data_IF_551610743786
#
_entry.id   IF_551610743786
#
_cell.length_a   1.000
_cell.length_b   1.000
_cell.length_c   1.000
_cell.angle_alpha   90.00
_cell.angle_beta   90.00
_cell.angle_gamma   90.00
#
_symmetry.space_group_name_H-M   'P 1'
#
loop_
_entity.id
_entity.type
_entity.pdbx_description
1 polymer ?
#
# COMPACT_ATOMS: atom_id res chain seq x y z
N UNK A 1 -25.26 4.55 -10.01
CA UNK A 1 -24.30 5.67 -9.00
C UNK A 1 -24.46 6.10 -8.17
N UNK A 2 -25.04 5.58 -7.13
CA UNK A 2 -25.66 6.19 -5.86
C UNK A 2 -24.38 6.85 -5.13
N UNK A 3 -24.35 8.22 -5.97
CA UNK A 3 -23.64 9.58 -5.23
C UNK A 3 -24.56 9.60 -4.02
N UNK A 4 -24.03 8.96 -2.80
CA UNK A 4 -24.35 9.20 -1.25
C UNK A 4 -23.85 10.92 -0.62
N UNK A 5 -24.54 11.56 -1.12
CA UNK A 5 -24.56 12.98 -0.54
C UNK A 5 -24.04 13.40 0.72
N UNK A 6 -23.04 14.36 0.96
CA UNK A 6 -22.63 14.17 2.34
C UNK A 6 -23.36 14.35 3.74
N UNK A 7 -25.22 14.96 3.02
CA UNK A 7 -25.70 15.08 4.04
C UNK A 7 -26.31 14.28 4.91
N UNK A 8 -26.07 13.27 4.31
CA UNK A 8 -27.26 11.83 4.90
C UNK A 8 -26.23 11.30 6.12
N UNK A 9 -26.00 11.54 7.11
CA UNK A 9 -25.55 11.10 8.29
C UNK A 9 -25.96 9.61 8.94
N UNK A 10 -27.37 9.69 8.55
CA UNK A 10 -28.26 8.30 8.65
C UNK A 10 -27.62 7.56 7.86
N UNK A 11 -27.38 7.46 6.66
CA UNK A 11 -27.22 6.56 5.82
C UNK A 11 -25.86 6.14 5.82
N UNK A 12 -25.02 6.33 6.47
CA UNK A 12 -23.44 6.37 6.95
C UNK A 12 -23.62 5.88 8.08
N UNK A 13 -24.78 6.05 9.23
CA UNK A 13 -24.90 5.65 10.72
C UNK A 13 -25.46 3.76 10.12
N UNK A 14 -26.29 4.28 9.41
CA UNK A 14 -27.51 2.62 8.68
C UNK A 14 -26.15 1.56 8.40
N UNK A 15 -24.63 2.25 7.22
CA UNK A 15 -24.05 1.30 6.70
C UNK A 15 -23.16 1.07 8.15
N UNK A 16 -23.13 1.83 8.82
CA UNK A 16 -22.37 0.83 9.85
C UNK A 16 -22.57 0.53 11.05
N UNK A 17 -24.06 0.50 11.23
CA UNK A 17 -24.48 -0.49 12.33
C UNK A 17 -25.03 -1.46 11.20
N UNK A 18 -25.39 -1.30 9.94
CA UNK A 18 -25.61 -2.90 9.22
C UNK A 18 -24.03 -3.98 9.01
N UNK A 19 -23.09 -3.36 9.07
CA UNK A 19 -21.99 -4.14 8.75
C UNK A 19 -20.66 -4.00 10.13
N UNK A 20 -21.38 -3.21 11.33
CA UNK A 20 -20.85 -3.89 12.60
C UNK A 20 -21.27 -5.37 12.79
N UNK A 21 -19.89 -5.57 13.49
CA UNK A 21 -19.92 -6.99 14.44
C UNK A 21 -20.55 -6.73 15.49
N UNK A 22 -21.88 -7.64 16.07
CA UNK A 22 -22.90 -8.91 16.94
C UNK A 22 -21.47 -9.99 17.48
N UNK A 23 -21.21 -10.02 16.40
CA UNK A 23 -19.96 -11.61 16.24
C UNK A 23 -19.22 -11.42 15.52
N UNK A 24 -17.87 -12.12 16.11
CA UNK A 24 -16.90 -12.77 15.45
C UNK A 24 -16.73 -14.37 15.55
N UNK A 25 -16.43 -15.12 14.40
CA UNK A 25 -16.05 -16.12 14.18
C UNK A 25 -14.38 -16.71 14.34
N UNK A 26 -14.10 -17.01 15.17
CA UNK A 26 -13.00 -17.16 15.96
C UNK A 26 -12.19 -18.35 14.79
N UNK A 27 -13.13 -19.49 14.74
CA UNK A 27 -12.65 -20.27 14.00
C UNK A 27 -12.62 -20.57 12.93
N UNK A 28 -13.22 -19.57 12.21
CA UNK A 28 -12.44 -19.29 10.40
C UNK A 28 -11.51 -17.95 10.29
N UNK A 29 -11.04 -17.55 11.31
CA UNK A 29 -10.13 -16.59 11.50
C UNK A 29 -8.77 -17.15 10.52
N UNK A 30 -8.73 -16.16 9.33
CA UNK A 30 -7.74 -16.72 8.37
C UNK A 30 -6.03 -16.51 8.78
N UNK A 31 -5.39 -17.25 8.59
CA UNK A 31 -4.23 -17.20 8.90
C UNK A 31 -3.27 -15.54 8.38
N UNK A 32 -2.24 -15.18 8.92
CA UNK A 32 -1.27 -13.98 8.29
C UNK A 32 -0.57 -14.38 6.89
N UNK A 33 -0.52 -15.65 6.57
CA UNK A 33 1.11 -16.11 5.81
C UNK A 33 0.65 -16.54 4.43
N UNK A 34 0.76 -16.64 3.72
CA UNK A 34 0.64 -17.66 2.59
C UNK A 34 2.02 -18.08 2.72
N UNK A 35 1.65 -19.79 1.98
CA UNK A 35 2.78 -20.68 1.75
C UNK A 35 2.80 -21.26 0.36
N UNK A 36 3.91 -21.70 -0.34
CA UNK A 36 3.92 -22.26 -1.37
C UNK A 36 4.63 -24.08 -0.48
N UNK A 37 4.50 -24.96 -0.52
CA UNK A 37 5.02 -26.12 0.09
C UNK A 37 5.63 -26.54 -1.57
N UNK A 38 6.71 -27.09 -1.24
CA UNK A 38 7.68 -27.73 -2.12
C UNK A 38 8.52 -26.53 -3.12
N UNK A 39 8.01 -25.48 -2.92
CA UNK A 39 8.76 -24.45 -3.80
C UNK A 39 10.33 -23.70 -3.20
N UNK A 40 11.14 -24.08 -4.19
CA UNK A 40 12.17 -23.15 -3.52
C UNK A 40 12.36 -21.56 -2.63
N UNK A 41 12.98 -21.53 -1.55
CA UNK A 41 12.82 -20.25 -1.04
C UNK A 41 14.34 -20.08 -0.93
N UNK A 42 14.37 -18.57 -1.07
CA UNK A 42 15.51 -17.57 -0.70
C UNK A 42 15.55 -17.04 0.29
N UNK A 43 16.71 -16.88 0.93
CA UNK A 43 16.77 -15.96 2.36
C UNK A 43 16.90 -14.84 1.34
N UNK A 44 16.18 -13.53 1.90
CA UNK A 44 17.16 -11.89 1.62
C UNK A 44 17.59 -11.47 2.69
N UNK A 45 18.83 -10.82 1.89
CA UNK A 45 20.16 -10.40 2.81
C UNK A 45 19.47 -9.65 4.33
N UNK A 46 20.32 -9.70 4.58
CA UNK A 46 20.18 -8.51 6.42
C UNK A 46 20.77 -7.10 5.49
N UNK A 47 20.01 -5.73 5.89
CA UNK A 47 20.77 -4.98 5.30
C UNK A 47 20.78 -4.17 6.53
N UNK A 48 21.78 -2.96 6.63
CA UNK A 48 21.44 -1.62 7.44
C UNK A 48 20.12 -0.89 6.97
N UNK A 49 19.40 -0.19 8.24
CA UNK A 49 18.49 0.49 8.30
C UNK A 49 18.50 1.83 7.88
N UNK A 50 18.02 2.04 6.67
CA UNK A 50 17.90 3.51 6.19
C UNK A 50 18.02 4.42 6.52
N UNK A 51 19.09 5.45 6.40
CA UNK A 51 19.41 6.41 7.54
C UNK A 51 18.69 7.77 7.13
N UNK A 52 18.60 7.75 5.79
CA UNK A 52 17.73 8.90 5.51
C UNK A 52 16.87 9.26 6.11
N UNK A 53 16.66 10.74 6.63
CA UNK A 53 15.88 11.42 7.39
C UNK A 53 14.17 11.05 6.84
N UNK A 54 13.08 10.75 7.38
CA UNK A 54 11.92 10.57 7.72
C UNK A 54 10.98 11.44 5.94
N UNK A 55 11.38 12.54 6.60
CA UNK A 55 10.36 13.27 5.96
C UNK A 55 11.14 13.83 4.65
N UNK A 56 12.28 13.57 4.41
CA UNK A 56 13.35 13.93 3.44
C UNK A 56 12.73 13.06 2.55
N UNK A 57 12.81 11.57 3.03
CA UNK A 57 12.41 10.51 2.01
C UNK A 57 11.09 10.40 1.20
N UNK A 58 10.03 11.17 1.64
CA UNK A 58 8.84 10.81 2.13
C UNK A 58 8.66 12.63 0.92
N UNK A 59 9.30 13.55 0.72
CA UNK A 59 9.50 14.79 -0.06
C UNK A 59 10.36 14.57 -1.22
N UNK A 60 10.87 13.78 -1.62
CA UNK A 60 12.08 13.49 -2.69
C UNK A 60 11.53 12.13 -3.13
N UNK A 61 10.55 11.85 -3.97
CA UNK A 61 10.17 10.29 -4.63
C UNK A 61 11.14 10.24 -5.76
N UNK A 62 12.90 9.40 -5.28
CA UNK A 62 13.79 9.09 -6.20
C UNK A 62 13.10 9.22 -7.76
N UNK A 63 13.08 9.62 -8.44
CA UNK A 63 12.96 10.15 -10.15
C UNK A 63 13.71 9.57 -10.82
N UNK A 64 14.71 9.73 -10.46
CA UNK A 64 16.20 9.32 -11.71
C UNK A 64 16.97 7.98 -9.91
N UNK A 65 17.77 7.36 -10.78
CA UNK A 65 18.86 6.56 -10.20
C UNK A 65 19.78 5.94 -11.28
N UNK A 66 20.95 6.16 -10.70
CA UNK A 66 22.52 5.28 -11.53
C UNK A 66 22.80 4.25 -11.17
N UNK A 67 22.52 4.22 -9.68
CA UNK A 67 23.15 2.64 -9.21
C UNK A 67 22.06 1.47 -9.65
N UNK A 68 22.91 0.42 -10.32
CA UNK A 68 22.03 -0.82 -10.31
C UNK A 68 20.84 -1.53 -9.39
N UNK A 69 20.07 -1.82 -9.65
CA UNK A 69 19.09 -2.21 -8.18
C UNK A 69 19.77 -3.77 -8.10
N UNK A 70 20.10 -3.71 -6.39
CA UNK A 70 20.70 -5.25 -6.59
C UNK A 70 20.03 -5.94 -5.43
N UNK A 71 19.91 -7.40 -4.98
CA UNK A 71 19.21 -7.74 -4.31
C UNK A 71 18.81 -7.03 -2.73
N UNK A 72 20.42 -6.35 -1.95
CA UNK A 72 20.24 -5.67 -0.75
C UNK A 72 19.16 -4.88 -0.71
N UNK A 73 19.02 -3.67 -2.21
CA UNK A 73 18.12 -2.78 -2.14
C UNK A 73 16.66 -3.69 -2.36
N UNK A 74 16.04 -4.86 -3.28
CA UNK A 74 15.09 -5.67 -3.07
C UNK A 74 14.40 -5.95 -1.37
N UNK A 75 15.48 -6.49 -0.67
CA UNK A 75 15.72 -6.55 0.84
C UNK A 75 14.90 -6.13 1.43
N UNK A 76 15.69 -4.55 1.10
CA UNK A 76 15.38 -3.20 2.21
C UNK A 76 13.58 -2.88 1.74
N UNK A 77 13.31 -2.92 0.69
CA UNK A 77 12.69 -2.36 -0.07
C UNK A 77 11.33 -2.94 0.52
N UNK A 78 11.43 -5.01 0.69
CA UNK A 78 10.09 -5.82 0.85
C UNK A 78 9.95 -5.32 2.40
N UNK A 79 11.75 -5.38 3.20
CA UNK A 79 11.47 -5.32 4.71
C UNK A 79 10.73 -4.39 5.05
N UNK A 80 11.07 -3.16 4.56
CA UNK A 80 10.05 -2.04 5.15
C UNK A 80 8.84 -1.50 4.94
N UNK A 81 8.69 -2.40 3.69
CA UNK A 81 7.15 -2.19 3.11
C UNK A 81 6.33 -2.95 4.09
N UNK A 82 6.78 -3.99 4.31
CA UNK A 82 5.45 -5.66 4.32
C UNK A 82 6.38 -6.19 5.29
N UNK A 83 7.65 -6.49 5.50
CA UNK A 83 8.19 -6.92 6.87
C UNK A 83 8.00 -7.18 7.90
N UNK A 84 7.96 -8.21 8.86
CA UNK A 84 8.06 -8.41 10.14
C UNK A 84 9.38 -7.11 11.17
N UNK A 85 8.08 -6.06 11.82
CA UNK A 85 9.19 -5.36 12.37
C UNK A 85 9.03 -5.89 14.20
N UNK A 86 8.27 -6.11 14.97
CA UNK A 86 7.71 -6.69 16.20
C UNK A 86 6.95 -7.65 16.31
N UNK A 87 7.04 -8.77 17.41
CA UNK A 87 6.46 -9.50 17.87
C UNK A 87 6.05 -9.23 19.05
N UNK A 88 4.86 -9.45 19.89
CA UNK A 88 4.38 -9.53 21.08
C UNK A 88 3.60 -9.93 21.31
N UNK A 89 3.53 -10.55 23.09
CA UNK A 89 2.39 -11.76 23.34
C UNK A 89 1.25 -10.97 24.10
N UNK A 90 0.09 -11.32 24.07
CA UNK A 90 -1.35 -10.64 24.42
C UNK A 90 -1.46 -11.31 25.46
N UNK A 91 -2.17 -11.38 26.34
CA UNK A 91 -2.59 -12.38 27.31
C UNK A 91 -4.00 -12.76 26.43
N UNK A 92 -4.93 -12.26 25.79
CA UNK A 92 -6.15 -12.25 25.08
C UNK A 92 -6.18 -12.69 23.33
N UNK A 93 -4.87 -12.20 23.57
CA UNK A 93 -4.85 -13.10 21.57
C UNK A 93 -3.62 -13.26 21.57
N UNK A 94 -2.83 -14.18 22.71
CA UNK A 94 -1.74 -14.64 22.16
C UNK A 94 -0.94 -14.20 21.68
N UNK A 95 0.13 -14.59 20.50
CA UNK A 95 1.22 -13.67 19.66
C UNK A 95 0.97 -12.91 18.81
N UNK A 96 1.58 -11.78 18.65
CA UNK A 96 0.47 -10.85 17.79
C UNK A 96 1.89 -10.03 17.16
N UNK A 97 1.87 -10.52 15.99
CA UNK A 97 2.62 -9.87 14.69
C UNK A 97 2.53 -8.43 14.10
N UNK A 98 3.59 -7.38 14.13
CA UNK A 98 3.53 -6.36 13.75
C UNK A 98 4.06 -6.50 12.69
N UNK A 99 4.07 -6.00 10.97
CA UNK A 99 4.40 -5.60 10.10
C UNK A 99 4.66 -3.76 10.18
N UNK A 100 5.42 -3.66 9.01
CA UNK A 100 5.94 -2.39 8.92
C UNK A 100 5.00 -1.52 8.27
N UNK A 101 3.89 -2.26 7.50
CA UNK A 101 2.73 -1.20 7.14
C UNK A 101 1.84 -1.49 7.81
N UNK A 102 0.97 -0.63 7.87
CA UNK A 102 -0.09 -0.28 9.05
C UNK A 102 -1.24 -0.99 8.54
N UNK A 103 -2.58 -1.90 8.90
CA UNK A 103 -3.34 -2.62 8.89
C UNK A 103 -4.63 -2.77 9.86
N UNK A 104 -5.67 -2.50 9.13
CA UNK A 104 -7.25 -2.34 10.14
C UNK A 104 -7.22 -3.83 10.59
N UNK A 105 -7.28 -3.73 12.37
CA UNK A 105 -7.09 -5.09 13.12
C UNK A 105 -6.11 -5.51 12.56
N UNK A 106 -4.73 -5.31 12.42
CA UNK A 106 -3.68 -5.93 12.19
C UNK A 106 -4.11 -7.55 11.21
N UNK A 107 -4.60 -7.25 10.18
CA UNK A 107 -5.64 -8.78 9.26
C UNK A 107 -4.25 -8.90 8.08
N UNK A 108 -3.63 -7.79 8.03
CA UNK A 108 -2.57 -7.81 7.13
C UNK A 108 -2.45 -8.98 5.49
N UNK A 109 -4.31 -7.86 4.80
CA UNK A 109 -4.63 -8.75 3.59
C UNK A 109 -3.35 -8.47 2.52
N UNK A 110 -2.35 -7.61 2.35
CA UNK A 110 -1.45 -7.36 1.45
C UNK A 110 -0.64 -8.42 1.53
N UNK A 111 -0.06 -8.98 0.38
CA UNK A 111 0.51 -9.53 0.08
C UNK A 111 1.86 -9.09 -1.24
N UNK A 112 3.17 -9.30 -1.30
CA UNK A 112 4.09 -8.81 -2.10
C UNK A 112 4.32 -9.55 -3.00
N UNK A 113 4.82 -9.40 -4.55
CA UNK A 113 5.45 -10.45 -5.52
C UNK A 113 6.12 -9.73 -6.03
N UNK A 114 7.50 -10.43 -6.60
CA UNK A 114 8.66 -9.54 -7.55
C UNK A 114 8.46 -10.35 -8.74
N UNK A 115 8.46 -9.59 -9.70
CA UNK A 115 8.89 -10.19 -11.50
C UNK A 115 10.12 -9.00 -11.52
N UNK A 116 11.56 -9.98 -11.64
CA UNK A 116 12.51 -9.67 -11.91
C UNK A 116 13.21 -9.99 -13.49
N UNK A 117 14.12 -9.28 -13.75
CA UNK A 117 15.21 -9.81 -14.77
C UNK A 117 16.18 -10.41 -13.98
N UNK A 118 17.23 -10.89 -14.55
CA UNK A 118 18.72 -11.08 -13.54
C UNK A 118 18.88 -9.93 -13.30
N UNK A 119 18.95 -10.19 -11.48
CA UNK A 119 19.45 -9.46 -10.74
C UNK A 119 20.87 -10.04 -10.09
N UNK A 120 21.94 -8.83 -9.62
CA UNK A 120 23.08 -9.63 -8.85
C UNK A 120 22.31 -10.19 -7.80
N UNK A 121 22.91 -11.46 -7.42
CA UNK A 121 22.22 -12.38 -6.55
C UNK A 121 20.80 -12.91 -6.59
N UNK A 122 20.05 -12.47 -7.73
CA UNK A 122 19.07 -13.06 -8.06
C UNK A 122 18.49 -13.41 -9.68
N UNK A 123 18.51 -14.93 -10.01
CA UNK A 123 17.82 -14.91 -11.62
C UNK A 123 16.46 -14.39 -11.91
N UNK A 124 16.62 -14.04 -12.98
CA UNK A 124 15.03 -14.01 -13.52
C UNK A 124 13.83 -14.63 -13.35
N UNK A 125 12.66 -14.13 -12.65
CA UNK A 125 11.59 -14.97 -12.46
C UNK A 125 10.40 -14.08 -11.83
N UNK A 126 9.49 -15.03 -11.23
CA UNK A 126 8.29 -14.35 -10.42
C UNK A 126 8.72 -14.96 -8.72
N UNK A 127 8.51 -14.16 -8.12
CA UNK A 127 8.66 -14.61 -6.66
C UNK A 127 7.47 -14.09 -5.88
N UNK A 128 7.09 -14.96 -4.61
CA UNK A 128 6.25 -14.54 -3.63
C UNK A 128 7.39 -13.68 -2.53
N UNK A 129 7.23 -12.78 -1.89
CA UNK A 129 7.88 -12.52 -0.62
C UNK A 129 6.76 -12.58 1.04
N UNK A 130 8.05 -14.06 1.56
CA UNK A 130 7.19 -14.42 2.97
C UNK A 130 7.73 -13.44 3.83
N UNK A 131 6.63 -12.48 4.70
CA UNK A 131 7.40 -11.71 5.42
C UNK A 131 7.58 -12.48 7.27
N UNK A 132 7.10 -13.61 7.28
CA UNK A 132 7.78 -14.72 8.53
C UNK A 132 9.07 -15.03 8.28
N UNK A 133 9.48 -15.25 7.09
CA UNK A 133 10.59 -15.86 6.60
C UNK A 133 11.91 -14.59 6.17
N UNK A 134 11.34 -13.58 6.15
CA UNK A 134 12.13 -12.72 5.46
C UNK A 134 12.92 -13.24 4.08
N UNK A 135 12.20 -13.93 3.13
CA UNK A 135 12.76 -14.65 2.14
C UNK A 135 11.68 -14.28 0.46
N UNK A 136 12.30 -14.82 -0.18
CA UNK A 136 11.82 -15.14 -1.53
C UNK A 136 11.42 -16.18 -2.19
N UNK A 137 10.08 -16.76 -2.28
CA UNK A 137 9.53 -18.29 -2.93
C UNK A 137 9.83 -17.74 -4.47
N UNK A 138 10.20 -18.88 -5.15
CA UNK A 138 10.31 -18.61 -6.37
C UNK A 138 8.93 -19.41 -6.96
N UNK A 139 8.46 -18.73 -7.76
CA UNK A 139 7.23 -19.50 -8.56
C UNK A 139 7.77 -19.83 -10.26
N UNK A 140 8.42 -18.62 -10.13
CA UNK A 140 8.27 -19.71 -11.79
C UNK A 140 10.04 -18.72 -12.54
N UNK A 141 10.63 -19.22 -12.89
CA UNK A 141 11.54 -18.90 -13.95
C UNK A 141 11.08 -18.04 -14.96
N UNK A 142 12.27 -17.10 -15.85
CA UNK A 142 12.33 -16.74 -16.61
C UNK A 142 11.86 -15.17 -16.59
N UNK A 143 11.89 -14.20 -17.49
CA UNK A 143 12.21 -12.84 -16.96
C UNK A 143 10.20 -12.50 -17.79
N UNK A 144 9.68 -12.33 -16.93
CA UNK A 144 8.19 -12.19 -17.19
C UNK A 144 7.98 -10.78 -17.40
N UNK A 145 8.99 -9.60 -17.16
CA UNK A 145 8.59 -8.48 -17.18
C UNK A 145 7.48 -7.56 -18.52
N UNK A 146 8.18 -8.54 -19.76
CA UNK A 146 7.76 -8.22 -21.13
C UNK A 146 5.88 -8.10 -21.27
N UNK A 147 5.72 -9.76 -20.30
CA UNK A 147 4.27 -9.57 -20.09
C UNK A 147 3.53 -9.07 -19.15
N UNK A 148 4.33 -8.04 -18.01
CA UNK A 148 3.22 -7.28 -17.50
C UNK A 148 3.74 -5.97 -18.08
N UNK A 149 4.52 -5.71 -18.81
CA UNK A 149 3.96 -4.76 -19.94
C UNK A 149 3.41 -4.23 -20.79
N UNK A 150 2.98 -5.88 -21.39
CA UNK A 150 1.64 -6.34 -22.44
C UNK A 150 0.40 -6.41 -21.82
N UNK A 151 0.18 -6.44 -20.30
CA UNK A 151 -0.58 -6.21 -19.73
C UNK A 151 -1.27 -5.09 -19.39
N UNK A 152 0.06 -4.38 -18.79
CA UNK A 152 -0.12 -2.59 -18.27
C UNK A 152 -0.23 -2.02 -19.46
N UNK A 153 -0.02 -1.69 -21.14
CA UNK A 153 0.16 -1.56 -22.42
C UNK A 153 1.04 -0.20 -21.82
N UNK A 154 2.28 -0.52 -20.99
CA UNK A 154 2.98 -0.17 -20.68
C UNK A 154 4.82 -0.48 -21.22
N UNK A 155 5.28 -0.02 -21.76
CA UNK A 155 6.89 -0.87 -22.24
C UNK A 155 7.55 -0.68 -21.67
N UNK A 156 7.28 0.74 -20.67
CA UNK A 156 8.70 0.97 -19.28
C UNK A 156 8.90 0.14 -18.33
N UNK A 157 7.69 -0.91 -18.46
CA UNK A 157 7.65 -1.71 -17.42
C UNK A 157 8.70 -3.05 -18.16
N UNK A 158 8.99 -3.21 -18.89
CA UNK A 158 9.97 -4.44 -19.87
C UNK A 158 11.57 -3.86 -19.31
N UNK A 159 11.42 -2.31 -19.43
CA UNK A 159 12.75 -1.87 -18.68
C UNK A 159 13.26 -1.84 -17.40
N UNK A 160 12.19 -1.65 -16.87
CA UNK A 160 12.40 -1.97 -15.68
C UNK A 160 12.98 -3.07 -14.26
N UNK A 161 14.15 -2.90 -14.38
CA UNK A 161 14.40 -4.34 -13.81
C UNK A 161 14.19 -4.94 -12.64
N UNK A 162 13.08 -4.59 -11.98
CA UNK A 162 12.14 -5.07 -11.19
C UNK A 162 10.73 -4.48 -10.53
N UNK A 163 9.73 -5.13 -11.03
CA UNK A 163 8.43 -5.17 -10.78
C UNK A 163 7.74 -5.87 -9.38
N UNK A 164 7.55 -4.92 -8.53
CA UNK A 164 6.84 -5.53 -7.35
C UNK A 164 5.27 -5.28 -7.41
N UNK A 165 4.77 -5.99 -6.85
CA UNK A 165 3.52 -6.46 -7.02
C UNK A 165 2.44 -6.59 -5.89
N UNK A 166 1.59 -5.81 -5.35
CA UNK A 166 0.44 -6.34 -4.42
C UNK A 166 -0.61 -6.67 -5.05
N UNK A 167 -1.05 -7.79 -3.98
CA UNK A 167 -2.21 -8.15 -4.47
C UNK A 167 -2.86 -8.32 -2.83
N UNK A 168 -4.06 -8.41 -2.73
CA UNK A 168 -5.22 -8.57 -1.60
C UNK A 168 -5.77 -9.90 -1.53
N UNK A 169 -5.64 -10.71 -0.67
CA UNK A 169 -6.39 -11.89 -0.11
C UNK A 169 -7.38 -11.41 0.83
N UNK A 170 -8.49 -10.85 0.00
CA UNK A 170 -9.86 -10.74 0.21
C UNK A 170 -10.65 -11.22 1.62
N UNK A 171 -10.20 -11.90 1.83
CA UNK A 171 -11.20 -12.86 2.92
C UNK A 171 -10.16 -12.43 4.30
N UNK A 172 -8.92 -11.95 4.12
CA UNK A 172 -7.94 -11.54 5.27
C UNK A 172 -8.89 -10.51 6.14
N UNK A 173 -9.27 -9.19 5.42
CA UNK A 173 -10.46 -8.25 5.79
C UNK A 173 -11.19 -8.48 6.05
N UNK A 174 -12.63 -9.03 5.25
CA UNK A 174 -13.74 -9.51 5.51
C UNK A 174 -14.22 -10.52 6.26
N UNK A 175 -13.21 -11.02 7.26
CA UNK A 175 -13.07 -11.88 8.05
C UNK A 175 -13.82 -11.05 9.27
N UNK A 176 -13.11 -10.00 9.49
CA UNK A 176 -13.57 -9.47 10.58
C UNK A 176 -14.39 -7.85 10.08
N UNK A 177 -14.40 -7.32 9.40
CA UNK A 177 -15.17 -6.32 8.94
C UNK A 177 -15.86 -6.66 7.42
N UNK A 178 -16.42 -7.44 7.15
CA UNK A 178 -17.43 -8.57 5.69
C UNK A 178 -17.25 -7.14 4.73
N UNK A 179 -18.27 -7.03 3.86
CA UNK A 179 -18.28 -6.19 2.81
C UNK A 179 -17.07 -4.65 3.34
N UNK A 180 -17.15 -3.82 3.98
CA UNK A 180 -16.27 -2.92 4.56
C UNK A 180 -14.12 -3.05 4.55
N UNK A 181 -14.39 -4.45 3.99
CA UNK A 181 -12.89 -5.21 4.05
C UNK A 181 -12.16 -5.28 2.92
N UNK A 182 -13.07 -5.09 2.15
CA UNK A 182 -12.80 -4.69 0.76
C UNK A 182 -12.14 -3.46 0.47
N UNK A 183 -12.53 -2.21 0.77
CA UNK A 183 -12.46 -1.09 1.32
C UNK A 183 -10.72 -1.04 1.78
N UNK A 184 -10.84 -1.79 3.22
CA UNK A 184 -9.58 -1.70 4.10
C UNK A 184 -8.50 -2.10 3.17
N UNK A 185 -9.12 -3.43 2.36
CA UNK A 185 -7.73 -3.78 1.45
C UNK A 185 -6.70 -2.58 1.15
N UNK A 186 -7.95 -1.77 -0.15
CA UNK A 186 -7.07 -0.60 -0.68
C UNK A 186 -6.06 0.00 0.62
N UNK A 187 -6.61 0.32 1.44
CA UNK A 187 -6.12 1.04 2.56
C UNK A 187 -5.04 0.92 3.10
N UNK A 188 -4.75 -0.42 3.45
CA UNK A 188 -3.90 -1.21 3.89
C UNK A 188 -2.75 -0.76 2.85
N UNK A 189 -3.59 -1.77 1.08
CA UNK A 189 -2.21 -1.13 0.33
C UNK A 189 -1.64 0.39 0.12
N UNK A 190 -2.43 1.33 0.31
CA UNK A 190 -1.72 2.67 0.55
C UNK A 190 -0.69 2.57 1.55
N UNK A 191 -0.82 2.29 2.65
CA UNK A 191 0.25 2.52 3.95
C UNK A 191 1.06 1.61 3.32
N UNK A 192 1.25 0.58 2.62
CA UNK A 192 2.63 -0.42 2.07
C UNK A 192 2.77 0.50 1.22
N UNK A 193 2.40 0.79 -0.16
CA UNK A 193 2.67 1.35 -0.84
C UNK A 193 3.84 2.73 -0.01
N UNK A 194 3.12 3.65 0.55
CA UNK A 194 3.97 5.11 1.67
C UNK A 194 5.45 4.38 1.92
N UNK A 195 5.54 3.47 2.54
CA UNK A 195 6.65 2.74 3.08
C UNK A 195 7.68 2.01 2.18
N UNK A 196 7.09 1.85 0.98
CA UNK A 196 7.72 1.06 -0.46
C UNK A 196 8.53 2.10 -1.36
N UNK A 197 7.59 3.44 -1.20
CA UNK A 197 7.79 4.51 -2.06
C UNK A 197 8.86 5.28 -1.19
N UNK A 198 9.25 5.92 0.00
CA UNK A 198 10.03 6.20 0.80
C UNK A 198 11.20 5.41 1.15
N UNK A 199 11.07 3.90 1.10
CA UNK A 199 12.11 2.91 1.51
C UNK A 199 12.76 3.09 -0.20
N UNK A 200 12.11 3.19 -1.11
CA UNK A 200 13.44 3.71 -2.81
C UNK A 200 13.85 4.60 -2.69
N UNK A 201 13.24 5.80 -2.31
CA UNK A 201 13.63 6.69 -2.24
C UNK A 201 14.92 7.32 -1.27
N UNK A 202 14.51 6.61 -0.13
CA UNK A 202 15.82 6.64 0.73
C UNK A 202 17.93 5.45 0.18
N UNK A 203 16.88 4.32 -0.37
CA UNK A 203 18.17 3.35 -0.94
C UNK A 203 18.08 4.01 -2.76
N UNK A 204 18.15 5.26 -3.04
CA UNK A 204 18.03 5.87 -3.97
C UNK A 204 17.49 5.19 -5.75
N UNK A 205 16.61 4.33 -5.44
CA UNK A 205 16.32 3.29 -6.43
C UNK A 205 14.82 4.09 -6.70
N UNK A 206 14.30 4.94 -8.28
CA UNK A 206 13.22 5.07 -8.72
C UNK A 206 12.19 4.30 -8.39
N UNK A 207 11.17 4.67 -8.31
CA UNK A 207 9.96 4.13 -8.32
C UNK A 207 8.79 4.33 -8.88
N UNK A 208 8.08 3.74 -9.45
CA UNK A 208 6.54 4.21 -10.53
C UNK A 208 5.66 3.25 -9.61
N UNK A 209 4.12 3.99 -9.66
CA UNK A 209 3.26 3.20 -9.05
C UNK A 209 2.43 3.08 -10.36
N UNK A 210 1.88 1.84 -11.04
CA UNK A 210 0.57 1.44 -11.85
C UNK A 210 -0.55 1.09 -11.56
N UNK A 211 -1.54 1.67 -11.82
CA UNK A 211 -2.78 0.50 -11.37
C UNK A 211 -3.89 0.64 -12.63
N UNK A 212 -3.33 0.66 -13.55
CA UNK A 212 -3.66 0.72 -14.87
C UNK A 212 -3.26 -0.75 -15.67
N UNK A 213 -3.89 -1.96 -15.42
CA UNK A 213 -3.23 -3.03 -16.17
C UNK A 213 -4.47 -4.24 -16.21
N UNK A 214 -4.22 -5.35 -16.81
CA UNK A 214 -5.31 -6.02 -17.55
C UNK A 214 -5.30 -7.66 -16.22
N UNK A 215 -6.31 -7.10 -15.39
CA UNK A 215 -6.51 -7.62 -13.72
C UNK A 215 -5.70 -9.11 -14.46
N UNK A 216 -7.24 -10.07 -14.79
CA UNK A 216 -6.74 -11.80 -15.16
C UNK A 216 -4.97 -11.87 -15.39
N UNK A 217 -4.76 -10.91 -16.84
CA UNK A 217 -3.34 -11.52 -17.10
C UNK A 217 -2.43 -11.36 -16.22
N UNK A 218 -2.21 -10.53 -15.59
CA UNK A 218 -1.44 -10.15 -14.14
C UNK A 218 -1.56 -11.48 -12.78
N UNK A 219 -3.08 -11.50 -12.84
CA UNK A 219 -3.57 -12.95 -11.57
C UNK A 219 -2.44 -13.89 -12.08
N UNK A 220 -2.85 -14.52 -13.85
CA UNK A 220 -2.16 -15.41 -14.21
C UNK A 220 -0.36 -15.39 -14.07
N UNK A 221 -0.34 -14.42 -14.74
CA UNK A 221 1.40 -14.04 -14.16
C UNK A 221 2.03 -14.95 -12.77
N UNK A 222 0.93 -14.21 -11.86
CA UNK A 222 1.25 -14.75 -10.32
C UNK A 222 0.59 -16.06 -9.83
N UNK A 223 0.15 -16.51 -10.69
CA UNK A 223 -1.09 -17.98 -10.37
C UNK A 223 -1.58 -17.50 -9.86
N UNK A 224 -2.69 -16.70 -9.42
CA UNK A 224 -3.58 -16.25 -8.23
C UNK A 224 -4.72 -17.27 -8.25
N UNK A 225 -5.40 -17.45 -7.40
CA UNK A 225 -7.14 -17.29 -7.81
C UNK A 225 -7.85 -15.91 -7.61
N UNK A 226 -7.93 -15.36 -8.76
CA UNK A 226 -8.42 -13.78 -8.40
C UNK A 226 -10.05 -13.96 -7.59
N UNK A 227 -10.25 -14.46 -7.39
CA UNK A 227 -11.83 -14.72 -6.42
C UNK A 227 -11.42 -14.45 -5.14
N UNK A 228 -10.54 -15.14 -4.44
CA UNK A 228 -9.97 -15.14 -3.07
C UNK A 228 -8.63 -14.19 -3.13
N UNK A 229 -8.08 -14.15 -3.97
CA UNK A 229 -6.87 -13.06 -3.71
C UNK A 229 -6.54 -12.50 -5.14
N UNK A 230 -6.18 -11.47 -5.71
CA UNK A 230 -6.00 -10.00 -6.81
C UNK A 230 -4.77 -9.33 -6.65
N UNK A 231 -4.36 -8.99 -8.21
CA UNK A 231 -3.89 -7.85 -8.11
C UNK A 231 -4.04 -6.40 -7.77
N UNK A 232 -3.53 -5.80 -7.24
CA UNK A 232 -4.05 -4.01 -6.80
C UNK A 232 -3.16 -3.01 -7.36
N UNK A 233 -2.33 -3.31 -7.54
CA UNK A 233 -0.79 -2.38 -8.40
C UNK A 233 0.51 -3.19 -8.53
N UNK A 234 0.69 -1.92 -9.26
CA UNK A 234 2.31 -2.90 -9.78
C UNK A 234 3.40 -1.59 -9.76
N UNK A 235 4.29 -1.73 -9.19
CA UNK A 235 5.43 -1.02 -8.75
C UNK A 235 6.62 -1.14 -9.49
N UNK A 236 6.90 -0.55 -10.24
CA UNK A 236 8.45 -0.66 -11.11
C UNK A 236 9.01 0.19 -10.44
N UNK A 237 10.55 -0.61 -10.11
CA UNK A 237 11.38 -0.51 -9.71
C UNK A 237 12.85 -0.44 -10.28
N UNK A 238 13.74 1.02 -10.45
CA UNK A 238 14.95 0.72 -10.25
C UNK A 238 15.03 1.34 -11.92
N UNK A 239 16.09 1.88 -12.51
CA UNK A 239 16.64 2.56 -13.84
C UNK A 239 16.19 1.86 -14.59
N UNK A 240 16.21 2.08 -15.96
CA UNK A 240 15.71 1.76 -17.28
C UNK A 240 16.60 0.72 -17.21
N UNK A 241 16.82 -0.33 -18.01
CA UNK A 241 17.42 -1.48 -18.68
C UNK A 241 17.29 -0.85 -20.00
N UNK A 242 18.83 -0.99 -20.95
CA UNK A 242 19.16 -0.70 -22.21
C UNK A 242 18.13 -1.47 -23.13
N UNK A 243 17.86 -2.83 -22.83
CA UNK A 243 17.42 -3.95 -23.25
C UNK A 243 16.30 -4.66 -22.64
N UNK A 244 14.88 -4.19 -23.31
CA UNK A 244 13.77 -4.39 -22.83
C UNK A 244 13.40 -5.97 -22.94
N UNK A 245 12.68 -6.41 -21.84
CA UNK A 245 12.23 -8.12 -21.71
C UNK A 245 11.04 -8.26 -22.83
N UNK A 246 11.61 -9.07 -23.79
CA UNK A 246 10.73 -9.62 -24.63
C UNK A 246 8.93 -10.69 -23.51
N UNK A 247 8.22 -9.90 -24.45
CA UNK A 247 7.03 -11.32 -23.90
C UNK A 247 7.02 -12.41 -24.19
N UNK A 248 6.72 -13.45 -23.31
CA UNK A 248 6.81 -14.62 -23.63
C UNK A 248 5.53 -14.61 -24.35
N UNK A 249 5.28 -16.19 -25.25
CA UNK A 249 4.15 -16.67 -25.66
C UNK A 249 3.07 -17.68 -25.08
N UNK A 250 4.37 -18.16 -24.13
CA UNK A 250 3.65 -19.02 -23.42
C UNK A 250 3.97 -19.09 -22.46
N UNK A 251 2.86 -19.42 -21.15
CA UNK A 251 3.15 -19.81 -19.70
C UNK A 251 2.18 -20.94 -19.00
N UNK A 252 2.70 -21.76 -18.20
CA UNK A 252 2.55 -22.68 -17.49
C UNK A 252 1.23 -22.12 -16.27
N UNK A 253 0.45 -22.77 -15.98
CA UNK A 253 -0.36 -22.76 -14.68
C UNK A 253 0.49 -23.40 -14.01
N UNK A 254 0.55 -22.48 -12.65
CA UNK A 254 1.29 -22.32 -11.43
C UNK A 254 0.02 -22.80 -10.12
N UNK A 255 0.36 -23.29 -9.29
CA UNK A 255 0.15 -23.35 -8.23
C UNK A 255 0.03 -22.09 -7.53
N UNK A 256 -2.10 -21.77 -6.60
CA UNK A 256 -2.01 -20.64 -6.28
C UNK A 256 -1.17 -20.60 -4.95
N UNK A 257 -0.96 -21.09 -4.30
CA UNK A 257 -0.33 -21.04 -2.65
C UNK A 257 -1.35 -21.51 -1.98
N UNK A 258 -0.91 -22.27 -0.55
CA UNK A 258 -1.77 -22.08 -0.06
C UNK A 258 -2.40 -20.78 1.39
N UNK A 259 -3.13 -20.44 1.19
CA UNK A 259 -3.63 -19.48 1.80
C UNK A 259 -4.10 -19.56 3.41
N UNK A 260 -4.25 -20.83 3.56
CA UNK A 260 -4.32 -21.76 4.93
C UNK A 260 -5.83 -21.31 5.21
N UNK A 261 -7.11 -21.34 4.68
CA UNK A 261 -8.00 -21.18 4.86
C UNK A 261 -9.04 -21.90 3.34
N UNK A 262 -10.23 -22.97 3.81
CA UNK A 262 -11.41 -23.65 3.11
C UNK A 262 -12.89 -23.01 3.23
N UNK A 263 -12.71 -22.18 4.11
CA UNK A 263 -14.26 -22.20 4.17
C UNK A 263 -14.42 -20.32 4.61
N UNK A 264 -13.65 -19.73 3.68
CA UNK A 264 -14.49 -18.39 3.56
C UNK A 264 -15.53 -17.42 3.48
N UNK A 265 -16.16 -17.22 3.95
CA UNK A 265 -17.53 -16.40 3.97
C UNK A 265 -17.70 -15.78 2.61
N UNK A 266 -18.63 -15.62 1.66
CA UNK A 266 -18.14 -15.17 0.11
C UNK A 266 -19.58 -13.70 0.77
N UNK A 267 -18.83 -12.97 0.36
CA UNK A 267 -19.36 -11.47 0.24
C UNK A 267 -19.34 -10.83 -1.37
N UNK A 268 -21.16 -11.12 -1.97
CA UNK A 268 -21.24 -11.06 -3.26
C UNK A 268 -20.90 -10.03 -4.18
N UNK A 269 -21.53 -8.78 -3.13
CA UNK A 269 -21.12 -7.42 -3.09
C UNK A 269 -19.84 -6.76 -3.40
N UNK A 270 -18.68 -7.61 -2.51
CA UNK A 270 -17.55 -7.31 -3.00
C UNK A 270 -16.79 -7.98 -4.22
N UNK A 271 -17.20 -9.22 -4.49
CA UNK A 271 -16.87 -9.78 -5.47
C UNK A 271 -17.36 -8.78 -6.56
N UNK A 272 -18.13 -8.89 -6.75
CA UNK A 272 -19.25 -8.10 -8.03
C UNK A 272 -18.76 -6.87 -8.41
N UNK A 273 -18.05 -5.80 -7.18
CA UNK A 273 -17.70 -4.81 -7.50
C UNK A 273 -16.11 -5.24 -7.88
N UNK A 274 -15.45 -5.98 -7.01
CA UNK A 274 -14.11 -5.91 -7.90
C UNK A 274 -14.10 -6.13 -9.19
N UNK A 275 -15.15 -7.13 -9.72
CA UNK A 275 -15.05 -7.87 -11.55
C UNK A 275 -15.64 -6.38 -11.90
N UNK A 276 -16.32 -5.77 -11.70
CA UNK A 276 -16.81 -5.06 -12.23
C UNK A 276 -15.85 -3.79 -12.33
N UNK A 277 -14.39 -3.74 -11.61
CA UNK A 277 -13.94 -2.98 -11.50
C UNK A 277 -12.87 -2.99 -12.18
N UNK A 278 -12.52 -4.16 -12.69
CA UNK A 278 -11.39 -5.15 -13.68
C UNK A 278 -11.37 -4.43 -15.07
N UNK A 279 -10.14 -4.18 -15.41
CA UNK A 279 -9.79 -4.17 -17.02
C UNK A 279 -9.51 -4.86 -17.10
N UNK A 280 -10.29 -4.76 -18.51
CA UNK A 280 -10.12 -6.65 -19.64
C UNK A 280 -9.46 -6.20 -20.58
N UNK A 281 -8.62 -5.04 -21.28
CA UNK A 281 -8.39 -4.86 -22.22
C UNK A 281 -7.11 -3.37 -22.65
N UNK A 282 -6.25 -3.99 -23.65
CA UNK A 282 -5.74 -2.40 -23.25
C UNK A 282 -6.47 -0.79 -23.74
N UNK A 283 -7.84 -1.00 -24.64
CA UNK A 283 -8.09 0.15 -24.99
C UNK A 283 -8.83 0.22 -23.41
N UNK A 284 -9.10 -0.38 -22.11
CA UNK A 284 -9.42 0.00 -20.92
C UNK A 284 -8.41 0.74 -20.54
N UNK A 285 -7.26 -0.32 -20.28
CA UNK A 285 -6.21 0.43 -19.88
C UNK A 285 -5.72 1.99 -20.66
N UNK A 286 -5.82 1.91 -21.71
CA UNK A 286 -5.44 3.63 -21.93
C UNK A 286 -6.62 4.35 -21.62
N UNK A 287 -7.56 4.25 -21.59
CA UNK A 287 -8.98 5.09 -20.85
C UNK A 287 -8.68 5.59 -19.35
N UNK A 288 -8.15 4.21 -18.95
CA UNK A 288 -7.99 4.62 -17.19
C UNK A 288 -6.74 5.45 -16.87
N UNK A 289 -5.43 5.91 -17.83
CA UNK A 289 -4.73 5.96 -17.45
C UNK A 289 -5.00 7.97 -17.33
N UNK A 290 -4.76 8.42 -16.70
CA UNK A 290 -4.70 9.84 -16.52
C UNK A 290 -3.11 10.59 -16.46
N UNK A 291 -2.46 11.53 -17.23
CA UNK A 291 -1.06 12.08 -16.68
C UNK A 291 -0.93 12.25 -15.65
N UNK A 292 0.33 12.33 -14.78
CA UNK A 292 0.59 12.66 -13.56
C UNK A 292 1.17 14.09 -13.86
N UNK A 293 0.48 15.13 -13.21
CA UNK A 293 0.98 16.75 -13.27
C UNK A 293 2.15 16.73 -12.26
N UNK A 294 3.47 16.51 -12.47
CA UNK A 294 4.23 16.34 -11.24
C UNK A 294 4.36 18.29 -11.03
N UNK A 295 4.25 18.36 -9.93
CA UNK A 295 4.37 19.85 -9.72
C UNK A 295 5.37 19.90 -8.33
N UNK A 296 6.40 20.43 -8.48
CA UNK A 296 7.23 20.81 -7.34
C UNK A 296 6.49 21.29 -6.08
N UNK A 297 6.65 20.29 -5.03
CA UNK A 297 6.04 20.59 -3.60
C UNK A 297 6.81 21.76 -3.02
N UNK A 298 6.42 22.80 -2.29
CA UNK A 298 6.85 23.38 -1.69
C UNK A 298 7.27 23.04 -0.23
N UNK A 299 8.60 22.51 0.41
CA UNK A 299 8.55 21.31 1.24
C UNK A 299 8.79 22.89 2.59
N UNK A 300 8.24 23.32 3.29
CA UNK A 300 8.13 23.93 4.52
C UNK A 300 9.53 23.59 5.72
N UNK A 301 10.29 24.31 5.73
CA UNK A 301 11.07 24.29 7.05
C UNK A 301 11.74 22.96 7.47
N UNK A 302 12.71 23.03 7.48
CA UNK A 302 13.89 21.90 8.06
C UNK A 302 13.32 21.05 9.18
N UNK A 303 12.10 20.93 9.18
CA UNK A 303 11.86 19.93 10.24
C UNK A 303 12.62 18.86 10.29
N UNK A 304 13.33 18.38 11.61
CA UNK A 304 14.16 17.32 11.70
C UNK A 304 12.98 16.09 12.22
N UNK A 305 13.46 14.98 11.37
CA UNK A 305 13.14 13.84 11.26
C UNK A 305 13.57 12.71 11.62
N UNK A 306 13.36 11.58 12.69
CA UNK A 306 14.04 10.39 12.87
C UNK A 306 14.55 9.75 11.23
N UNK A 307 15.62 9.32 11.67
CA UNK A 307 15.67 7.98 10.20
C UNK A 307 14.52 7.35 9.78
N UNK A 308 14.50 7.49 8.21
CA UNK A 308 13.12 6.38 7.89
C UNK A 308 13.22 5.20 8.59
N UNK A 309 14.31 4.24 8.13
CA UNK A 309 14.45 3.06 9.27
C UNK A 309 13.94 2.78 10.50
N UNK A 310 14.13 3.71 11.40
CA UNK A 310 14.23 3.74 12.61
C UNK A 310 12.51 4.01 12.51
N UNK A 311 12.30 5.24 12.15
CA UNK A 311 10.46 5.51 12.42
C UNK A 311 9.71 4.50 11.75
N UNK A 312 10.33 3.63 10.78
CA UNK A 312 9.15 2.44 10.52
C UNK A 312 9.43 1.43 11.45
N UNK A 313 10.50 0.91 11.76
CA UNK A 313 10.43 0.05 12.97
C UNK A 313 9.88 0.46 14.13
N UNK A 314 9.99 1.73 15.01
CA UNK A 314 9.07 2.06 16.02
C UNK A 314 7.70 2.45 15.93
N UNK A 315 7.25 1.90 14.42
CA UNK A 315 6.33 3.04 14.06
C UNK A 315 4.99 2.40 15.27
N UNK A 316 4.06 2.59 15.53
CA UNK A 316 2.91 1.85 16.49
C UNK A 316 1.91 3.12 15.83
N UNK A 317 0.45 2.83 16.25
CA UNK A 317 -1.09 3.63 16.43
C UNK A 317 -1.26 3.66 17.49
N UNK A 318 -0.69 4.96 17.65
CA UNK A 318 -1.34 5.00 19.09
C UNK A 318 -2.74 5.40 19.46
N UNK A 319 -2.91 4.76 20.55
CA UNK A 319 -4.17 4.06 21.51
C UNK A 319 -5.10 5.50 21.95
N UNK A 320 -4.24 6.09 22.57
CA UNK A 320 -4.54 7.20 23.41
C UNK A 320 -3.55 8.47 23.12
N UNK A 321 -3.95 9.54 22.92
CA UNK A 321 -3.18 11.12 22.68
C UNK A 321 -3.26 11.96 23.68
N UNK A 322 -1.67 12.61 23.88
CA UNK A 322 -1.85 12.84 25.05
C UNK A 322 -2.22 14.09 25.61
N UNK A 323 -3.40 14.67 24.19
CA UNK A 323 -3.82 15.97 24.48
C UNK A 323 -2.98 17.44 24.26
N UNK A 324 -1.99 17.23 24.05
CA UNK A 324 -0.71 18.14 23.97
C UNK A 324 -0.69 18.92 22.65
N UNK A 325 -0.74 20.39 22.04
CA UNK A 325 -0.89 20.35 20.92
C UNK A 325 0.72 20.33 19.88
N UNK A 326 0.57 20.14 18.84
CA UNK A 326 1.49 20.00 17.59
C UNK A 326 1.96 21.79 17.39
N UNK A 327 3.04 22.08 16.82
CA UNK A 327 3.21 23.24 16.39
C UNK A 327 2.75 23.27 15.00
N UNK A 328 2.51 24.63 14.53
CA UNK A 328 2.00 24.79 13.17
C UNK A 328 2.68 23.82 12.31
N UNK A 329 3.99 24.67 12.39
CA UNK A 329 4.87 23.90 11.61
C UNK A 329 5.00 22.27 11.52
N UNK A 330 4.87 21.93 12.22
CA UNK A 330 4.83 20.06 12.47
C UNK A 330 3.14 19.64 11.57
N UNK A 331 2.62 20.26 11.61
CA UNK A 331 1.57 20.64 10.63
C UNK A 331 1.48 21.10 9.31
N UNK A 332 2.17 21.82 8.80
CA UNK A 332 2.16 22.20 7.94
C UNK A 332 3.29 20.68 7.20
N UNK A 333 4.33 20.73 7.85
CA UNK A 333 5.42 19.82 7.14
C UNK A 333 4.40 18.45 6.73
N UNK A 334 3.35 17.71 7.51
CA UNK A 334 2.98 16.26 7.83
C UNK A 334 2.12 17.23 6.34
N UNK A 335 1.35 17.77 6.00
CA UNK A 335 0.52 17.88 4.97
C UNK A 335 0.64 18.09 3.53
N UNK A 336 2.30 18.96 3.70
CA UNK A 336 3.39 19.02 2.60
C UNK A 336 3.95 17.80 2.13
N UNK A 337 4.45 16.78 2.79
CA UNK A 337 4.72 15.11 2.66
C UNK A 337 3.65 14.67 2.36
N UNK A 338 2.49 14.69 2.85
CA UNK A 338 1.15 13.78 2.08
C UNK A 338 0.54 13.91 1.34
N UNK A 339 1.16 15.93 0.33
CA UNK A 339 0.68 16.11 -0.53
C UNK A 339 1.40 15.85 -1.88
N UNK A 340 2.84 15.59 -1.75
CA UNK A 340 3.78 15.22 -2.50
C UNK A 340 3.07 14.44 -3.44
N UNK A 341 3.35 14.80 -5.07
CA UNK A 341 3.30 13.77 -6.03
C UNK A 341 3.62 12.51 -6.30
N UNK A 342 3.33 11.24 -6.15
CA UNK A 342 4.17 10.19 -6.44
C UNK A 342 3.99 9.63 -8.40
N UNK A 343 5.21 9.25 -8.88
CA UNK A 343 5.32 8.79 -10.15
C UNK A 343 3.63 7.93 -10.02
N UNK A 344 2.83 8.18 -10.81
CA UNK A 344 1.73 7.32 -11.23
C UNK A 344 0.62 7.36 -12.33
N UNK A 345 0.28 6.60 -12.77
CA UNK A 345 -0.72 6.49 -14.24
C UNK A 345 -2.14 7.20 -13.65
N UNK A 346 -2.34 7.33 -12.80
CA UNK A 346 -3.72 7.61 -12.45
C UNK A 346 -3.69 9.21 -11.48
N UNK A 347 -2.68 9.85 -11.97
CA UNK A 347 -2.67 11.24 -11.77
C UNK A 347 -2.40 11.92 -10.60
N UNK A 348 -2.42 11.01 -9.17
CA UNK A 348 -1.80 11.00 -8.30
C UNK A 348 -2.62 12.27 -7.10
N UNK A 349 -3.83 12.37 -7.61
CA UNK A 349 -4.40 13.95 -7.10
C UNK A 349 -5.91 13.57 -6.71
N UNK A 350 -6.30 12.45 -6.31
CA UNK A 350 -8.06 11.70 -6.52
C UNK A 350 -7.90 12.02 -5.27
N UNK A 351 -7.81 12.77 -4.21
CA UNK A 351 -8.20 13.32 -3.09
C UNK A 351 -8.04 14.53 -2.38
N UNK A 352 -8.86 15.46 -1.74
CA UNK A 352 -8.52 16.72 -0.67
C UNK A 352 -8.66 16.36 0.70
N UNK A 353 -7.88 17.24 0.92
CA UNK A 353 -7.21 16.88 2.34
C UNK A 353 -8.18 18.12 3.18
N UNK A 354 -8.97 17.42 3.91
CA UNK A 354 -9.74 18.32 5.14
C UNK A 354 -9.83 17.89 6.66
N UNK A 355 -9.30 19.11 7.63
CA UNK A 355 -8.93 18.57 8.95
C UNK A 355 -10.15 19.57 10.03
N UNK A 356 -9.62 18.79 11.38
CA UNK A 356 -10.34 19.19 12.19
C UNK A 356 -9.82 19.30 13.09
N UNK A 357 -9.19 20.69 13.09
CA UNK A 357 -8.03 21.39 14.02
C UNK A 357 -8.43 21.52 15.23
N UNK A 358 -8.08 20.80 16.13
CA UNK A 358 -8.22 20.80 17.49
C UNK A 358 -7.11 21.09 18.77
N UNK A 359 -6.13 21.16 18.42
CA UNK A 359 -4.83 21.74 19.49
C UNK A 359 -3.46 21.66 18.28
N UNK A 360 -3.30 22.99 17.89
CA UNK A 360 -2.23 23.54 16.96
C UNK A 360 -1.95 24.82 17.56
N UNK A 361 -0.48 24.76 17.68
CA UNK A 361 0.37 26.42 17.95
C UNK A 361 -0.12 27.41 16.67
N UNK A 362 -0.69 27.93 16.98
CA UNK A 362 -0.70 29.74 16.18
C UNK A 362 -2.17 29.35 15.25
N UNK A 363 -2.80 28.36 15.58
CA UNK A 363 -4.17 28.03 14.24
C UNK A 363 -4.90 27.89 15.48
N UNK A 364 -6.08 29.19 14.94
CA UNK A 364 -7.72 29.00 15.68
C UNK A 364 -8.52 27.37 15.07
N UNK A 365 -8.91 27.27 16.69
CA UNK A 365 -9.91 25.97 16.44
C UNK A 365 -11.35 25.76 14.97
N UNK A 366 -10.73 24.47 14.47
CA UNK A 366 -11.79 24.53 13.24
C UNK A 366 -11.86 23.62 12.55
N UNK A 367 -12.62 23.69 11.60
CA UNK A 367 -12.56 22.86 10.56
C UNK A 367 -11.92 23.76 8.89
N UNK A 368 -10.99 22.66 8.63
CA UNK A 368 -10.22 23.90 7.64
C UNK A 368 -9.91 23.31 6.23
N UNK A 369 -9.96 23.83 5.32
CA UNK A 369 -9.33 22.66 4.03
C UNK A 369 -8.02 23.41 3.77
N UNK A 370 -7.13 21.93 3.43
CA UNK A 370 -5.54 22.41 3.31
C UNK A 370 -5.85 22.19 1.40
N UNK A 371 -5.57 23.70 0.86
CA UNK A 371 -5.24 23.83 -0.60
C UNK A 371 -3.86 23.20 -0.73
N UNK A 372 -3.65 21.90 -1.19
CA UNK A 372 -2.62 21.68 -2.07
C UNK A 372 -1.44 22.55 -3.14
N UNK A 373 -2.75 23.19 -3.44
CA UNK A 373 -2.15 24.10 -4.81
C UNK A 373 -1.61 25.51 -4.40
N UNK A 374 -2.39 25.83 -3.41
CA UNK A 374 -1.38 27.11 -2.28
C UNK A 374 -0.72 26.66 -1.18
N UNK A 375 -0.87 25.69 -1.23
CA UNK A 375 -0.55 24.87 0.49
C UNK A 375 -0.35 25.77 1.74
N UNK A 376 -1.75 26.07 1.90
CA UNK A 376 -2.46 26.95 2.85
C UNK A 376 -3.47 26.11 3.42
N UNK A 377 -3.81 26.31 4.70
CA UNK A 377 -4.95 26.13 5.23
C UNK A 377 -6.18 27.18 5.04
N UNK A 378 -7.31 26.91 4.78
CA UNK A 378 -8.16 27.38 4.50
C UNK A 378 -9.25 27.16 4.96
N UNK A 379 -9.71 28.71 6.26
CA UNK A 379 -10.53 28.11 7.23
C UNK A 379 -11.76 28.05 7.01
N UNK A 380 -13.09 26.83 7.24
CA UNK A 380 -14.00 26.82 6.60
C UNK A 380 -15.23 27.19 7.48
N UNK A 381 -14.79 27.08 9.43
CA UNK A 381 -15.51 26.97 10.32
C UNK A 381 -14.98 27.07 11.65
N UNK A 382 -14.94 27.83 11.78
CA UNK A 382 -14.56 28.32 13.87
C UNK A 382 -15.09 27.54 14.70
N UNK A 383 -14.23 27.11 15.58
CA UNK A 383 -15.12 26.23 16.70
C UNK A 383 -14.49 25.05 17.39
N UNK A 384 -14.48 24.77 18.59
CA UNK A 384 -14.29 23.51 19.37
C UNK A 384 -15.04 22.09 18.85
N UNK A 385 -14.21 21.27 17.87
CA UNK A 385 -15.37 20.52 17.09
C UNK A 385 -14.85 18.84 17.87
N UNK A 386 -14.32 18.48 18.94
CA UNK A 386 -13.62 17.74 19.27
C UNK A 386 -14.27 16.86 19.89
N UNK A 387 -15.92 16.83 20.79
CA UNK A 387 -16.78 16.06 20.35
C UNK A 387 -17.28 15.29 19.47
N UNK A 388 -17.69 16.20 18.33
CA UNK A 388 -18.13 15.72 17.10
C UNK A 388 -17.38 14.97 16.30
N UNK A 389 -15.69 15.49 16.54
CA UNK A 389 -14.52 14.26 15.75
C UNK A 389 -14.65 13.23 16.40
N UNK A 390 -14.54 12.99 17.64
CA UNK A 390 -14.83 11.25 18.68
C UNK A 390 -16.46 10.57 18.36
N UNK A 391 -17.19 11.61 18.10
CA UNK A 391 -18.35 10.73 17.83
C UNK A 391 -18.27 10.25 16.23
N UNK A 392 -18.16 11.37 15.03
CA UNK A 392 -18.02 10.68 14.01
C UNK A 392 -16.90 9.37 14.15
N UNK A 393 -15.82 9.41 14.61
CA UNK A 393 -14.78 8.71 14.46
C UNK A 393 -15.66 7.29 15.80
N UNK A 394 -16.74 7.27 15.55
CA UNK A 394 -17.26 5.79 16.56
C UNK A 394 -16.77 6.06 18.39
N UNK A 395 -17.23 7.06 18.93
CA UNK A 395 -16.46 7.52 19.71
C UNK A 395 -15.59 6.99 20.38
N UNK A 396 -14.39 7.69 19.47
CA UNK A 396 -12.72 7.43 19.53
C UNK A 396 -12.47 8.10 20.64
N UNK A 397 -11.67 8.11 21.78
CA UNK A 397 -11.22 8.87 22.37
C UNK A 397 -9.89 10.15 21.66
N UNK A 398 -10.66 11.17 21.21
CA UNK A 398 -9.76 11.99 20.80
C UNK A 398 -9.22 13.43 21.49
#
# INVERSE_FOLDING_TARGET
MLILANSEKTAAQEFHDATNLSYINLLTKPPLYKSYTGLSSIPLPQSDAPEMPTLEALARPATTGTAPLDLLSISQLLHYSAGLIRKSVSPSAGEVHYRAAASAGALYPIELYLVCGELDGLAAGVYHYSPAGHALTKLRTGDLRGNLAASADDETLASSPAIIISTAVFWRSAWKYRTRGYRYCFWDNGTMLANLLATASAVGQPARVIAGFIDFQVDLILGLDSREEASICLIAVGAPEEQPAAASESMEVIDCGDLGFNDAIPYPESRRLHIEAALTSAQEVGRWRVETQVRETNVFGEIASAPLGESISCRGSTRRFAREPISYDQLSALLAVSSVTMPTDFGGRLTEPYLIVNAVDGLVSGAYHYSRIKSELQLLREGEMRNEAGHLCFEQAL
#
